data_IF_213025660569
#
_entry.id   IF_213025660569
#
_cell.length_a   1.000
_cell.length_b   1.000
_cell.length_c   1.000
_cell.angle_alpha   90.00
_cell.angle_beta   90.00
_cell.angle_gamma   90.00
#
_symmetry.space_group_name_H-M   'P 1'
#
loop_
_entity.id
_entity.type
_entity.pdbx_description
1 polymer ?
#
# COMPACT_ATOMS: atom_id res chain seq x y z
N UNK A 1 20.24 2.48 42.40
CA UNK A 1 19.21 2.19 41.87
C UNK A 1 18.57 2.69 40.15
N UNK A 2 19.04 2.17 39.42
CA UNK A 2 18.58 2.72 37.76
C UNK A 2 17.50 2.23 37.73
N UNK A 3 16.40 2.99 37.85
CA UNK A 3 14.78 3.05 37.24
C UNK A 3 14.82 2.60 35.55
N UNK A 4 14.14 1.54 35.20
CA UNK A 4 13.93 0.78 33.96
C UNK A 4 13.70 2.28 32.99
N UNK A 5 14.71 2.25 31.84
CA UNK A 5 14.59 3.53 31.03
C UNK A 5 13.43 3.01 30.33
N UNK A 6 12.38 3.80 30.00
CA UNK A 6 10.94 3.86 29.28
C UNK A 6 11.72 4.19 27.74
N UNK A 7 12.45 3.37 26.93
CA UNK A 7 13.02 3.22 25.69
C UNK A 7 11.08 2.96 24.66
N UNK A 8 10.31 3.26 25.29
CA UNK A 8 8.83 2.92 24.60
C UNK A 8 9.17 4.42 23.68
N UNK A 9 8.83 3.88 22.32
CA UNK A 9 8.25 5.06 21.15
C UNK A 9 7.30 6.30 21.56
N UNK A 10 7.53 7.23 20.94
CA UNK A 10 7.23 8.32 21.64
C UNK A 10 5.76 8.60 20.89
N UNK A 11 4.24 8.56 21.41
CA UNK A 11 3.21 8.69 21.14
C UNK A 11 3.20 9.53 19.77
N UNK A 12 4.06 10.75 19.78
CA UNK A 12 3.87 11.49 18.64
C UNK A 12 5.02 10.85 17.96
N UNK A 13 5.95 9.96 17.97
CA UNK A 13 6.56 9.53 16.86
C UNK A 13 5.60 8.68 15.81
N UNK A 14 5.41 9.33 14.88
CA UNK A 14 4.43 8.49 13.68
C UNK A 14 5.30 7.20 13.68
N UNK A 15 4.71 6.09 13.55
CA UNK A 15 5.39 4.81 13.85
C UNK A 15 5.82 4.79 12.32
N UNK A 16 6.69 4.46 12.02
CA UNK A 16 7.55 3.84 10.76
C UNK A 16 6.08 3.00 9.96
N UNK A 17 4.83 3.05 10.19
CA UNK A 17 3.92 2.24 9.58
C UNK A 17 3.24 2.73 8.75
N UNK A 18 3.88 3.40 7.42
CA UNK A 18 3.41 3.88 6.60
C UNK A 18 3.50 3.06 5.04
N UNK A 19 2.98 3.54 4.21
CA UNK A 19 3.35 2.73 2.69
C UNK A 19 4.03 3.69 1.77
N UNK A 20 4.91 3.60 1.28
CA UNK A 20 5.75 4.91 0.35
C UNK A 20 5.58 4.03 -1.30
N UNK A 21 4.84 4.72 -1.79
CA UNK A 21 4.48 4.83 -3.26
C UNK A 21 5.27 5.49 -4.40
N UNK A 22 6.25 4.91 -5.15
CA UNK A 22 6.82 5.31 -6.58
C UNK A 22 5.10 5.43 -7.47
N UNK A 23 4.39 6.13 -7.99
CA UNK A 23 3.83 6.52 -9.02
C UNK A 23 4.18 6.81 -10.68
N UNK A 24 4.27 6.04 -11.77
CA UNK A 24 4.38 6.71 -12.89
C UNK A 24 3.03 6.50 -13.82
N UNK A 25 2.85 7.55 -14.41
CA UNK A 25 1.48 7.55 -14.95
C UNK A 25 1.54 9.10 -15.97
N UNK A 26 0.61 9.30 -16.62
CA UNK A 26 0.31 10.43 -17.37
C UNK A 26 -0.22 11.39 -15.65
N UNK A 27 -0.34 12.57 -16.23
CA UNK A 27 -0.82 13.82 -15.03
C UNK A 27 -2.34 13.46 -14.39
N UNK A 28 -2.91 12.88 -15.10
CA UNK A 28 -4.52 12.49 -15.12
C UNK A 28 -4.53 11.24 -14.25
N UNK A 29 -3.91 10.51 -14.41
CA UNK A 29 -3.73 8.98 -13.78
C UNK A 29 -3.50 9.79 -12.38
N UNK A 30 -2.29 9.96 -12.67
CA UNK A 30 -1.69 10.34 -11.18
C UNK A 30 -2.58 11.00 -10.34
N UNK A 31 -3.26 12.13 -10.81
CA UNK A 31 -4.16 12.41 -9.88
C UNK A 31 -5.94 11.71 -9.32
N UNK A 32 -5.99 10.67 -10.18
CA UNK A 32 -6.73 9.71 -10.01
C UNK A 32 -6.11 8.74 -8.70
N UNK A 33 -5.11 8.50 -9.23
CA UNK A 33 -4.55 7.13 -8.47
C UNK A 33 -4.36 8.18 -6.70
N UNK A 34 -4.34 9.48 -6.63
CA UNK A 34 -3.76 10.25 -5.20
C UNK A 34 -5.62 10.51 -4.66
N UNK A 35 -6.23 10.22 -5.50
CA UNK A 35 -7.83 10.76 -5.27
C UNK A 35 -8.28 9.73 -4.81
N UNK A 36 -8.54 8.06 -5.28
CA UNK A 36 -8.47 7.00 -4.67
C UNK A 36 -7.96 6.56 -3.55
N UNK A 37 -6.98 6.96 -3.38
CA UNK A 37 -6.33 6.76 -1.91
C UNK A 37 -6.72 7.14 -0.71
N UNK A 38 -6.83 8.26 -1.36
CA UNK A 38 -8.06 9.39 -0.34
C UNK A 38 -9.03 8.79 -0.10
N UNK A 39 -9.88 8.92 -1.07
CA UNK A 39 -11.15 8.23 -0.67
C UNK A 39 -11.00 7.06 -0.14
N UNK A 40 -10.18 5.49 -0.14
CA UNK A 40 -9.80 4.82 0.34
C UNK A 40 -9.91 4.66 2.01
N UNK A 41 -9.86 6.52 2.67
CA UNK A 41 -9.07 6.57 3.62
C UNK A 41 -8.19 6.31 3.94
N UNK A 42 -6.80 6.19 3.09
CA UNK A 42 -5.32 6.47 3.41
C UNK A 42 -5.04 7.69 3.31
N UNK A 43 -4.72 8.15 4.85
CA UNK A 43 -3.95 9.51 4.69
C UNK A 43 -3.04 9.78 4.45
N UNK A 44 -3.00 11.17 3.45
CA UNK A 44 -1.24 11.30 2.62
C UNK A 44 -0.73 11.72 3.62
N UNK A 45 0.30 11.15 4.30
CA UNK A 45 1.19 11.91 5.27
C UNK A 45 2.53 13.02 4.00
N UNK A 46 2.69 12.59 2.75
CA UNK A 46 3.94 13.26 1.73
C UNK A 46 3.63 12.98 0.44
N UNK A 47 3.73 14.05 0.04
CA UNK A 47 3.51 14.24 -1.25
C UNK A 47 4.63 15.35 -2.08
N UNK A 48 5.51 14.47 -3.16
CA UNK A 48 6.59 15.19 -3.79
C UNK A 48 5.57 15.92 -4.90
N UNK A 49 7.51 16.03 -5.71
CA UNK A 49 7.51 16.93 -6.94
C UNK A 49 6.94 16.12 -7.94
N UNK A 50 5.74 15.89 -8.70
CA UNK A 50 5.70 15.74 -9.83
C UNK A 50 6.99 15.95 -10.48
N UNK A 51 7.86 14.37 -11.29
CA UNK A 51 8.59 14.64 -11.88
C UNK A 51 8.79 14.20 -13.08
N UNK A 52 8.61 15.10 -14.31
CA UNK A 52 8.53 14.15 -16.24
C UNK A 52 9.70 13.68 -16.17
N UNK A 53 8.85 12.68 -16.73
CA UNK A 53 10.06 11.26 -17.41
C UNK A 53 10.41 11.71 -18.51
N UNK A 54 11.44 11.09 -19.68
CA UNK A 54 11.99 11.50 -20.85
C UNK A 54 12.33 10.33 -21.62
N UNK A 55 12.10 10.35 -23.16
CA UNK A 55 12.86 9.14 -24.43
C UNK A 55 11.33 8.78 -24.00
N UNK A 56 10.93 7.66 -24.31
CA UNK A 56 10.04 6.78 -24.57
C UNK A 56 8.85 6.61 -23.53
N UNK A 57 9.21 7.28 -22.19
CA UNK A 57 8.50 7.60 -21.76
C UNK A 57 7.98 9.19 -21.68
N UNK A 58 7.88 9.93 -22.67
CA UNK A 58 7.60 11.16 -22.96
C UNK A 58 6.38 11.50 -22.42
N UNK A 59 5.80 12.49 -21.42
CA UNK A 59 4.50 12.80 -21.31
C UNK A 59 4.31 12.05 -20.14
N UNK A 60 5.01 11.11 -19.35
CA UNK A 60 4.36 10.29 -18.18
C UNK A 60 5.35 11.27 -17.47
N UNK A 61 4.78 11.05 -15.76
CA UNK A 61 5.31 11.54 -15.10
C UNK A 61 5.87 10.45 -13.64
N UNK A 62 6.70 10.77 -12.97
CA UNK A 62 6.96 9.84 -11.33
C UNK A 62 6.66 10.70 -10.30
N UNK A 63 5.76 10.10 -9.78
CA UNK A 63 4.99 10.96 -8.07
C UNK A 63 6.03 10.42 -7.05
N UNK A 64 6.17 11.03 -6.22
CA UNK A 64 6.37 10.29 -4.86
C UNK A 64 5.50 10.31 -3.90
N UNK A 65 4.71 9.32 -3.23
CA UNK A 65 3.72 9.29 -2.28
C UNK A 65 3.87 8.51 -1.02
N UNK A 66 3.72 9.01 0.60
CA UNK A 66 3.97 8.28 1.83
C UNK A 66 2.32 8.32 2.26
N UNK A 67 1.91 7.59 2.54
CA UNK A 67 0.74 7.12 3.19
C UNK A 67 0.30 6.60 4.29
N UNK A 68 -0.03 7.17 5.47
CA UNK A 68 0.10 5.97 6.74
C UNK A 68 -1.70 5.74 6.62
N UNK A 69 -1.51 4.52 6.19
CA UNK A 69 -2.26 3.13 6.11
C UNK A 69 -2.97 2.84 7.83
N UNK A 70 -4.08 3.29 7.85
CA UNK A 70 -4.51 3.35 9.14
C UNK A 70 -4.88 2.12 8.97
N UNK A 71 -4.40 1.08 9.51
CA UNK A 71 -4.79 -0.64 10.15
C UNK A 71 -6.22 -0.22 11.16
N UNK A 72 -6.96 -0.11 10.21
CA UNK A 72 -8.28 -0.80 11.06
C UNK A 72 -7.83 -2.30 11.41
N UNK A 73 -7.53 -2.94 12.31
CA UNK A 73 -7.68 -4.54 12.59
C UNK A 73 -8.72 -4.27 12.56
N UNK A 74 -9.57 -5.07 11.72
CA UNK A 74 -10.81 -5.67 11.50
C UNK A 74 -10.50 -7.18 11.85
N UNK A 75 -10.99 -6.64 13.37
CA UNK A 75 -10.62 -8.19 14.44
C UNK A 75 -10.96 -8.80 13.44
N UNK A 76 -10.35 -9.97 12.55
CA UNK A 76 -10.58 -11.67 11.86
C UNK A 76 -10.91 -12.25 12.81
N UNK A 77 -12.07 -12.32 13.62
CA UNK A 77 -12.68 -12.73 14.80
C UNK A 77 -14.10 -13.20 14.14
N UNK A 78 -14.47 -12.66 12.73
CA UNK A 78 -15.79 -13.40 12.02
C UNK A 78 -14.71 -14.55 11.34
N UNK A 79 -14.39 -15.41 11.74
CA UNK A 79 -14.67 -16.86 10.56
C UNK A 79 -15.26 -16.87 9.23
N UNK A 80 -14.66 -16.85 8.10
CA UNK A 80 -15.59 -17.10 7.24
C UNK A 80 -15.88 -18.47 7.38
N UNK A 81 -17.38 -18.58 6.99
CA UNK A 81 -18.62 -19.97 6.99
C UNK A 81 -17.68 -20.26 5.58
N UNK A 82 -16.57 -21.56 6.02
CA UNK A 82 -15.78 -22.27 4.86
C UNK A 82 -16.55 -23.40 4.24
N UNK A 83 -17.92 -23.71 4.85
CA UNK A 83 -18.63 -24.94 4.72
C UNK A 83 -18.90 -24.77 3.12
N UNK A 84 -18.19 -24.02 1.76
CA UNK A 84 -18.56 -24.16 0.42
C UNK A 84 -17.14 -24.01 -0.82
N UNK A 85 -16.29 -23.08 0.12
CA UNK A 85 -15.09 -22.87 -0.88
C UNK A 85 -13.79 -23.74 -0.88
N UNK A 86 -13.52 -24.68 -1.39
CA UNK A 86 -12.15 -25.07 -1.69
C UNK A 86 -11.37 -24.10 -1.96
N UNK A 87 -10.27 -23.97 -1.32
CA UNK A 87 -9.29 -23.51 -1.21
C UNK A 87 -8.55 -23.63 -2.39
N UNK A 88 -8.56 -22.80 -3.45
CA UNK A 88 -7.81 -22.92 -4.81
C UNK A 88 -6.62 -23.34 -4.67
N UNK A 89 -5.96 -24.70 -5.09
CA UNK A 89 -4.93 -24.52 -4.94
C UNK A 89 -3.78 -24.35 -6.12
N UNK A 90 -2.89 -23.24 -5.66
CA UNK A 90 -2.54 -22.58 -7.36
C UNK A 90 -1.04 -23.00 -7.62
N UNK A 91 -0.54 -24.16 -7.00
CA UNK A 91 0.59 -24.89 -7.60
C UNK A 91 -0.09 -25.66 -8.89
N UNK A 92 -1.01 -26.30 -8.14
CA UNK A 92 -1.97 -27.03 -9.32
C UNK A 92 -2.14 -26.50 -10.19
N UNK A 93 -3.29 -25.47 -10.74
CA UNK A 93 -3.06 -24.23 -11.40
C UNK A 93 -1.68 -23.78 -12.21
N UNK A 94 -0.79 -23.92 -11.78
CA UNK A 94 0.44 -23.47 -12.35
C UNK A 94 1.22 -24.21 -13.35
N UNK A 95 0.71 -26.03 -12.81
CA UNK A 95 1.86 -26.80 -13.63
C UNK A 95 0.62 -26.96 -14.52
N UNK A 96 -0.57 -26.86 -14.81
CA UNK A 96 -1.80 -27.05 -16.03
C UNK A 96 -1.45 -26.09 -17.18
N UNK A 97 -0.91 -24.94 -16.48
CA UNK A 97 -0.37 -23.72 -17.32
C UNK A 97 1.27 -23.87 -18.41
N UNK A 98 1.66 -25.15 -18.13
CA UNK A 98 3.14 -25.12 -18.23
C UNK A 98 3.18 -26.47 -19.21
N UNK A 99 1.94 -26.90 -20.03
CA UNK A 99 1.89 -28.04 -20.45
C UNK A 99 0.97 -27.92 -21.80
N UNK A 100 0.75 -26.58 -21.89
CA UNK A 100 0.52 -25.64 -23.62
C UNK A 100 0.89 -25.59 -24.76
#
# INVERSE_FOLDING_TARGET
MRGPRRDGASPRDPRLSGLEIWLTGTPAELDAATAALTAAGHRLAQRGTRRPLTGTDAGRHRLYLRVSVATTARRSGQAPDLSGAALLDLNAARTQRHIA
#
